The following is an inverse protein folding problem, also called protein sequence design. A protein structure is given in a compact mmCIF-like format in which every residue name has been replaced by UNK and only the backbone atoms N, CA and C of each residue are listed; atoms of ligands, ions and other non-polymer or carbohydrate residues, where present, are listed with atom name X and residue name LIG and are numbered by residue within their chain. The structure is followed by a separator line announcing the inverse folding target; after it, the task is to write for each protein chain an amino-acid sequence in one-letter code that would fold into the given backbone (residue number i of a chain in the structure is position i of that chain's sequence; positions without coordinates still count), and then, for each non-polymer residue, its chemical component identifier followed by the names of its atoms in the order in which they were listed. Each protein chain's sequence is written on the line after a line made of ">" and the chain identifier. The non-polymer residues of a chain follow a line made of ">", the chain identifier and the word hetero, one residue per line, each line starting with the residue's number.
data_IF_564652494313
#
_entry.id   IF_564652494313
#
_cell.length_a   1.000
_cell.length_b   1.000
_cell.length_c   1.000
_cell.angle_alpha   90.00
_cell.angle_beta   90.00
_cell.angle_gamma   90.00
#
_symmetry.space_group_name_H-M   'P 1'
#
loop_
_entity.id
_entity.type
_entity.pdbx_description
1 polymer ?
#
# COMPACT_ATOMS: atom_id res chain seq x y z
N UNK A 1 -24.92 20.13 1.31
CA UNK A 1 -25.06 20.88 2.45
C UNK A 1 -25.99 20.53 3.67
N UNK A 2 -27.20 20.26 3.39
CA UNK A 2 -27.89 19.70 4.60
C UNK A 2 -27.01 18.21 5.18
N UNK A 3 -27.13 17.08 4.63
CA UNK A 3 -26.24 16.25 5.01
C UNK A 3 -25.17 15.95 5.47
N UNK A 4 -24.51 16.91 5.06
CA UNK A 4 -22.98 17.30 5.11
C UNK A 4 -23.08 18.06 6.42
N UNK A 5 -23.93 18.87 6.93
CA UNK A 5 -23.80 19.83 8.03
C UNK A 5 -24.54 18.61 9.33
N UNK A 6 -25.16 18.02 9.03
CA UNK A 6 -25.81 16.46 9.75
C UNK A 6 -24.62 15.46 10.31
N UNK A 7 -23.89 15.17 9.07
CA UNK A 7 -22.80 14.25 9.30
C UNK A 7 -21.96 14.77 10.54
N UNK A 8 -21.25 16.17 9.81
CA UNK A 8 -20.43 17.05 10.46
C UNK A 8 -20.72 16.99 11.73
N UNK A 9 -22.15 17.34 12.34
CA UNK A 9 -23.16 17.42 13.42
C UNK A 9 -22.46 16.13 14.44
N UNK A 10 -22.85 15.59 13.48
CA UNK A 10 -22.73 13.94 14.16
C UNK A 10 -21.44 13.44 14.94
N UNK A 11 -19.89 13.69 14.10
CA UNK A 11 -18.90 13.85 14.31
C UNK A 11 -18.99 14.63 15.58
N UNK A 12 -19.34 16.10 14.90
CA UNK A 12 -19.13 16.73 16.32
C UNK A 12 -19.57 16.43 17.68
N UNK A 13 -20.53 15.51 17.61
CA UNK A 13 -21.59 15.25 18.63
C UNK A 13 -20.74 14.22 19.61
N UNK A 14 -20.17 12.97 18.11
CA UNK A 14 -19.53 12.05 18.99
C UNK A 14 -17.91 12.51 19.12
N UNK A 15 -17.58 13.52 19.16
CA UNK A 15 -16.02 14.44 19.96
C UNK A 15 -16.41 15.27 20.34
N UNK A 16 -17.31 15.82 20.55
CA UNK A 16 -18.01 17.04 21.69
C UNK A 16 -17.14 16.52 23.13
N UNK A 17 -16.78 15.35 23.20
CA UNK A 17 -16.07 15.33 25.12
C UNK A 17 -15.04 16.13 24.88
N UNK A 18 -13.90 16.24 23.69
CA UNK A 18 -12.31 16.50 23.47
C UNK A 18 -12.22 17.96 22.55
N UNK A 19 -12.00 18.98 22.95
CA UNK A 19 -11.27 20.41 23.03
C UNK A 19 -11.65 20.64 21.85
N UNK A 20 -11.86 22.23 21.92
CA UNK A 20 -12.04 22.64 20.43
C UNK A 20 -11.01 22.97 19.34
N UNK A 21 -9.82 22.16 20.06
CA UNK A 21 -8.50 22.43 18.55
C UNK A 21 -8.73 21.11 17.95
N UNK A 22 -9.03 19.69 18.70
CA UNK A 22 -9.36 18.63 18.02
C UNK A 22 -10.39 18.66 16.91
N UNK A 23 -11.31 19.34 16.98
CA UNK A 23 -12.71 19.30 16.12
C UNK A 23 -12.67 20.33 14.98
N UNK A 24 -11.48 21.72 15.24
CA UNK A 24 -10.66 22.39 14.07
C UNK A 24 -9.82 21.66 13.12
N UNK A 25 -8.82 20.27 13.84
CA UNK A 25 -7.89 19.69 13.25
C UNK A 25 -9.28 18.59 12.16
N UNK A 26 -9.86 17.74 12.80
CA UNK A 26 -10.92 17.08 12.02
C UNK A 26 -11.84 18.15 10.79
N UNK A 27 -12.01 19.00 11.21
CA UNK A 27 -13.01 19.90 10.15
C UNK A 27 -11.77 20.11 8.99
N UNK A 28 -10.55 20.28 9.40
CA UNK A 28 -9.18 20.77 8.43
C UNK A 28 -9.35 19.95 7.50
N UNK A 29 -9.30 17.96 7.83
CA UNK A 29 -9.58 16.68 6.88
C UNK A 29 -10.19 16.81 5.90
N UNK A 30 -11.44 17.03 6.61
CA UNK A 30 -13.19 17.10 6.27
C UNK A 30 -12.83 17.89 4.63
N UNK A 31 -12.64 19.19 4.78
CA UNK A 31 -12.61 20.06 3.68
C UNK A 31 -11.06 19.85 3.08
N UNK A 32 -9.95 19.70 3.64
CA UNK A 32 -9.23 18.93 2.37
C UNK A 32 -9.98 17.62 1.28
N UNK A 33 -10.63 16.99 2.03
CA UNK A 33 -10.74 15.80 1.17
C UNK A 33 -11.83 16.14 0.18
N UNK A 34 -12.25 17.84 -0.02
CA UNK A 34 -12.82 18.13 -1.29
C UNK A 34 -12.17 18.84 -2.52
N UNK A 35 -10.63 18.78 -2.07
CA UNK A 35 -9.80 19.24 -2.57
C UNK A 35 -9.43 18.96 -3.75
N UNK A 36 -8.78 19.14 -5.05
CA UNK A 36 -8.16 18.50 -5.78
C UNK A 36 -6.49 18.35 -6.00
N UNK A 37 -5.98 19.25 -5.06
CA UNK A 37 -4.75 19.47 -4.68
C UNK A 37 -4.79 19.86 -3.05
N UNK A 38 -3.77 18.93 -2.26
CA UNK A 38 -4.02 19.39 -1.07
C UNK A 38 -3.06 19.05 -0.25
N UNK A 39 -1.95 20.38 0.71
CA UNK A 39 -1.41 19.81 1.31
C UNK A 39 -1.80 19.36 3.16
N UNK A 40 -1.10 18.20 3.02
CA UNK A 40 -1.74 17.47 4.70
C UNK A 40 -1.17 17.97 5.53
N UNK A 41 -1.49 19.10 6.86
CA UNK A 41 -1.35 19.70 7.60
C UNK A 41 -0.38 18.90 8.55
N UNK A 42 -0.16 17.97 8.78
CA UNK A 42 1.05 17.21 9.76
C UNK A 42 1.54 16.14 8.70
N UNK A 43 2.43 15.37 9.30
CA UNK A 43 3.46 14.64 8.58
C UNK A 43 2.27 13.34 8.47
N UNK A 44 3.02 12.46 7.25
CA UNK A 44 2.00 11.49 7.01
C UNK A 44 1.82 10.19 8.20
N UNK A 45 3.27 9.81 8.06
CA UNK A 45 3.54 8.96 9.20
C UNK A 45 3.16 8.98 11.15
N UNK A 46 2.50 10.42 11.05
CA UNK A 46 1.98 10.88 12.53
C UNK A 46 0.37 10.69 12.35
N UNK A 47 -0.21 10.58 11.49
CA UNK A 47 -1.44 10.29 11.56
C UNK A 47 -1.94 9.69 13.21
N UNK A 48 -2.64 10.20 13.82
CA UNK A 48 -3.09 9.69 15.48
C UNK A 48 -4.12 8.60 15.09
N UNK A 49 -4.75 8.06 15.94
CA UNK A 49 -5.90 7.15 16.48
C UNK A 49 -7.34 7.91 15.80
N UNK A 50 -7.14 9.24 15.69
CA UNK A 50 -7.97 10.01 15.68
C UNK A 50 -8.43 10.30 14.26
N UNK A 51 -6.91 10.72 13.42
CA UNK A 51 -7.09 11.04 12.33
C UNK A 51 -7.34 9.59 11.37
N UNK A 52 -6.76 8.74 11.39
CA UNK A 52 -7.07 7.50 11.18
C UNK A 52 -8.55 7.23 11.22
N UNK A 53 -9.44 6.65 12.49
CA UNK A 53 -10.65 6.68 12.46
C UNK A 53 -11.10 7.55 11.44
N UNK A 54 -11.15 9.30 11.43
CA UNK A 54 -11.58 9.86 10.52
C UNK A 54 -11.65 9.55 8.94
N UNK A 55 -10.59 9.93 8.21
CA UNK A 55 -10.11 8.72 7.21
C UNK A 55 -11.09 7.74 7.09
N UNK A 56 -11.14 7.10 8.33
CA UNK A 56 -12.38 5.58 7.72
C UNK A 56 -13.63 6.17 7.90
N UNK A 57 -14.15 7.03 8.47
CA UNK A 57 -15.49 7.59 8.67
C UNK A 57 -15.66 8.31 7.15
N UNK A 58 -14.87 9.46 7.24
CA UNK A 58 -15.08 9.82 5.29
C UNK A 58 -15.05 8.31 4.23
N UNK A 59 -14.14 7.80 4.58
CA UNK A 59 -14.58 6.50 3.44
C UNK A 59 -15.60 6.03 3.71
N UNK A 60 -16.52 5.34 5.17
CA UNK A 60 -17.53 4.66 5.03
C UNK A 60 -19.13 6.14 4.64
N UNK A 61 -18.67 7.06 4.54
CA UNK A 61 -19.90 8.39 4.10
C UNK A 61 -19.90 8.37 2.30
N UNK A 62 -18.49 8.04 1.57
CA UNK A 62 -18.40 7.46 0.46
C UNK A 62 -19.90 6.82 0.12
N UNK A 63 -19.83 5.53 0.63
CA UNK A 63 -21.07 4.88 0.48
C UNK A 63 -22.24 4.88 0.65
N UNK A 64 -22.18 6.53 1.62
CA UNK A 64 -23.64 7.16 1.71
C UNK A 64 -23.89 8.29 0.30
N UNK A 65 -22.71 9.03 -0.05
CA UNK A 65 -22.94 10.00 -0.81
C UNK A 65 -22.85 8.65 -2.47
N UNK A 66 -22.61 7.66 -2.48
CA UNK A 66 -22.62 6.94 -3.77
C UNK A 66 -23.76 6.40 -3.65
N UNK A 67 -24.84 6.17 -2.58
CA UNK A 67 -26.28 5.48 -2.60
C UNK A 67 -27.24 6.78 -2.83
N UNK A 68 -26.88 8.22 -2.29
CA UNK A 68 -27.12 9.48 -2.90
C UNK A 68 -27.67 9.88 -3.80
N UNK A 69 -26.40 9.05 -5.19
CA UNK A 69 -25.69 9.59 -6.15
C UNK A 69 -24.97 11.20 -6.26
N UNK A 70 -23.98 11.41 -5.44
CA UNK A 70 -23.99 12.22 -5.18
C UNK A 70 -22.14 12.23 -5.24
N UNK A 71 -21.54 11.01 -5.34
CA UNK A 71 -20.44 10.63 -5.79
C UNK A 71 -20.32 11.07 -7.39
N UNK A 72 -19.04 11.18 -7.84
CA UNK A 72 -18.63 11.34 -9.27
C UNK A 72 -18.89 9.84 -9.66
N UNK A 73 -19.56 9.47 -10.90
CA UNK A 73 -19.44 7.71 -11.28
C UNK A 73 -18.15 7.80 -12.66
N UNK A 74 -17.15 6.85 -12.30
CA UNK A 74 -16.38 6.71 -13.20
C UNK A 74 -16.85 6.39 -14.99
N UNK A 75 -16.50 7.54 -15.68
CA UNK A 75 -16.48 7.74 -17.05
C UNK A 75 -15.75 6.78 -18.10
N UNK A 76 -16.37 6.19 -18.96
CA UNK A 76 -15.71 5.64 -20.23
C UNK A 76 -14.62 7.34 -20.92
N UNK A 77 -13.48 6.82 -21.59
CA UNK A 77 -12.97 7.63 -21.82
C UNK A 77 -13.24 7.74 -22.62
N UNK A 78 -12.80 8.54 -24.11
CA UNK A 78 -13.06 8.47 -25.81
C UNK A 78 -12.90 7.62 -26.52
N UNK A 79 -11.77 6.61 -26.22
CA UNK A 79 -11.04 5.76 -26.49
C UNK A 79 -12.02 4.46 -26.00
N UNK A 80 -13.47 4.48 -25.16
CA UNK A 80 -13.76 3.02 -25.04
C UNK A 80 -13.81 1.97 -24.45
N UNK A 81 -12.37 2.32 -24.37
CA UNK A 81 -10.78 1.36 -23.38
C UNK A 81 -10.55 1.97 -22.33
N UNK A 82 -10.88 2.84 -22.11
CA UNK A 82 -10.10 3.73 -20.57
C UNK A 82 -11.44 4.04 -19.48
N UNK A 83 -10.86 4.57 -18.62
CA UNK A 83 -12.40 5.29 -17.36
C UNK A 83 -11.46 6.30 -17.09
N UNK A 84 -11.96 7.44 -17.32
CA UNK A 84 -11.75 8.73 -16.78
C UNK A 84 -11.19 8.83 -15.33
N UNK A 85 -10.29 9.17 -14.46
CA UNK A 85 -10.54 9.62 -13.35
C UNK A 85 -9.71 10.80 -12.60
N UNK A 86 -10.39 11.98 -11.74
CA UNK A 86 -10.26 12.81 -11.36
C UNK A 86 -8.56 13.06 -10.99
N UNK A 87 -8.12 13.59 -10.95
CA UNK A 87 -6.83 14.05 -10.85
C UNK A 87 -7.25 14.84 -9.33
N UNK A 88 -6.59 14.06 -8.99
CA UNK A 88 -6.38 13.99 -7.00
C UNK A 88 -4.67 13.92 -6.61
N UNK A 89 -4.00 15.28 -5.50
CA UNK A 89 -2.86 15.03 -5.35
C UNK A 89 -2.84 15.64 -3.80
N UNK A 90 -1.91 14.49 -3.48
CA UNK A 90 -1.32 14.93 -1.85
C UNK A 90 0.02 15.03 -1.84
N UNK A 91 0.33 16.14 -0.77
CA UNK A 91 1.63 16.15 -0.45
C UNK A 91 2.08 16.67 1.32
N UNK A 92 2.65 15.67 1.58
CA UNK A 92 2.90 15.51 3.30
C UNK A 92 4.51 15.50 3.44
N UNK A 93 4.78 16.02 4.75
CA UNK A 93 6.19 15.76 5.25
C UNK A 93 6.12 14.15 5.76
N UNK A 94 6.99 13.47 5.86
CA UNK A 94 7.58 12.67 6.31
C UNK A 94 8.55 12.84 7.84
N UNK A 95 7.89 11.67 8.95
CA UNK A 95 8.75 12.10 9.75
C UNK A 95 8.79 10.63 10.74
N UNK A 96 10.19 10.21 10.52
CA UNK A 96 10.18 8.94 11.00
C UNK A 96 10.76 8.81 12.75
N UNK A 97 10.37 7.90 13.51
CA UNK A 97 10.92 8.35 14.39
C UNK A 97 11.45 6.58 14.98
N UNK A 98 12.22 6.27 15.76
CA UNK A 98 12.68 4.91 16.44
C UNK A 98 11.86 4.26 16.57
N UNK A 99 10.09 4.77 17.12
CA UNK A 99 8.91 4.04 17.19
C UNK A 99 8.65 3.18 16.37
N UNK A 100 8.79 3.98 15.42
CA UNK A 100 8.47 3.26 13.68
C UNK A 100 9.02 1.68 13.13
N UNK A 101 10.26 2.26 13.71
CA UNK A 101 11.47 0.95 13.35
C UNK A 101 10.69 -0.19 14.54
N UNK A 102 10.55 0.05 15.48
CA UNK A 102 10.54 -0.70 16.68
C UNK A 102 8.87 -1.64 15.67
N UNK A 103 8.39 -0.70 15.43
CA UNK A 103 6.79 -1.61 15.29
C UNK A 103 6.81 -1.90 13.93
N UNK A 104 7.37 -1.62 13.07
CA UNK A 104 7.47 -2.66 11.50
C UNK A 104 8.43 -4.06 12.04
N UNK A 105 9.66 -3.38 12.86
CA UNK A 105 10.02 -5.03 12.98
C UNK A 105 9.49 -6.09 13.45
N UNK A 106 8.93 -5.42 14.57
CA UNK A 106 7.52 -6.36 15.37
C UNK A 106 6.83 -6.94 14.38
N UNK A 107 6.25 -5.93 13.19
CA UNK A 107 5.25 -6.96 12.55
C UNK A 107 6.03 -7.25 11.27
N UNK A 108 6.93 -7.12 10.76
CA UNK A 108 8.06 -7.70 9.83
C UNK A 108 8.42 -8.69 10.60
N UNK A 109 8.64 -9.57 11.53
CA UNK A 109 8.86 -10.47 12.28
C UNK A 109 10.51 -10.21 12.02
N UNK A 110 11.04 -8.92 12.71
CA UNK A 110 12.64 -8.72 12.80
C UNK A 110 13.11 -9.58 13.87
N UNK A 111 14.50 -9.02 13.73
CA UNK A 111 15.03 -10.11 15.10
C UNK A 111 14.89 -9.89 16.86
N UNK A 112 14.40 -10.46 17.19
CA UNK A 112 14.13 -10.52 18.13
C UNK A 112 15.40 -9.85 19.09
N UNK A 113 15.35 -9.11 19.63
CA UNK A 113 16.70 -8.17 20.34
C UNK A 113 18.19 -8.49 20.26
N UNK A 114 18.29 -9.63 19.04
CA UNK A 114 19.65 -9.42 18.57
C UNK A 114 19.77 -8.71 17.15
N UNK A 115 20.76 -7.53 17.47
CA UNK A 115 21.11 -6.39 17.20
C UNK A 115 22.33 -6.41 15.89
N UNK A 116 22.49 -7.82 15.97
CA UNK A 116 23.51 -8.34 14.94
C UNK A 116 23.08 -8.74 13.23
N UNK A 117 21.65 -9.04 13.68
CA UNK A 117 21.06 -9.25 12.16
C UNK A 117 20.26 -8.28 10.89
N UNK A 118 20.20 -9.21 9.98
CA UNK A 118 20.11 -8.35 8.34
C UNK A 118 18.77 -7.53 8.77
N UNK A 119 18.50 -6.45 8.36
CA UNK A 119 16.82 -6.33 8.52
C UNK A 119 16.20 -5.66 7.69
N UNK A 120 15.02 -6.47 6.90
CA UNK A 120 14.25 -6.07 5.84
C UNK A 120 13.88 -4.25 6.26
N UNK A 121 14.98 -3.42 5.66
CA UNK A 121 14.43 -2.09 5.58
C UNK A 121 13.94 -1.56 4.55
N UNK A 122 13.92 -2.44 3.24
CA UNK A 122 13.58 -1.71 1.60
C UNK A 122 11.69 -1.97 2.16
N UNK A 123 11.09 -2.56 2.88
CA UNK A 123 9.89 -2.31 3.07
C UNK A 123 9.46 -1.50 4.39
N UNK A 124 10.27 -0.93 4.80
CA UNK A 124 10.17 0.22 5.95
C UNK A 124 9.18 1.24 5.29
N UNK A 125 9.71 1.91 3.83
CA UNK A 125 9.70 3.42 3.78
C UNK A 125 8.16 2.95 2.91
N UNK A 126 7.28 2.32 2.51
CA UNK A 126 6.20 1.81 1.90
C UNK A 126 5.14 1.68 3.15
N UNK A 127 5.65 1.13 4.04
CA UNK A 127 4.80 0.88 5.02
C UNK A 127 4.61 2.41 5.67
N UNK A 128 5.70 3.16 5.68
CA UNK A 128 5.06 4.21 6.76
C UNK A 128 4.67 5.74 5.65
N UNK A 129 4.20 5.46 4.14
CA UNK A 129 4.20 6.36 3.43
C UNK A 129 2.23 5.94 2.85
N UNK A 130 2.03 4.57 3.28
CA UNK A 130 0.58 3.81 2.59
C UNK A 130 -0.58 4.67 3.52
N UNK A 131 -0.22 5.83 4.14
CA UNK A 131 -1.77 6.58 4.57
C UNK A 131 -1.80 7.30 4.11
N UNK A 132 -1.45 8.09 2.68
CA UNK A 132 -1.20 8.65 1.48
C UNK A 132 -2.39 7.87 0.39
N UNK A 133 -2.17 6.57 0.72
CA UNK A 133 -3.29 5.74 -0.13
C UNK A 133 -4.56 6.12 0.08
N UNK A 134 -4.99 5.76 1.46
CA UNK A 134 -6.16 6.21 2.44
C UNK A 134 -6.56 7.40 2.14
N UNK A 135 -5.90 8.71 2.61
CA UNK A 135 -6.22 10.19 2.00
C UNK A 135 -6.99 10.42 0.34
N UNK A 136 -6.11 9.82 -0.33
CA UNK A 136 -6.48 9.30 -1.76
C UNK A 136 -7.97 9.10 -1.98
N UNK A 137 -8.27 7.58 -1.50
CA UNK A 137 -9.04 6.84 -1.40
C UNK A 137 -10.76 7.71 -0.52
N UNK A 138 -10.16 8.61 0.27
CA UNK A 138 -11.24 8.90 1.61
C UNK A 138 -11.76 10.52 0.40
N UNK A 139 -10.79 11.06 -0.29
CA UNK A 139 -11.17 12.28 -0.79
C UNK A 139 -12.41 11.98 -2.06
N UNK A 140 -12.97 13.05 -1.72
CA UNK A 140 -14.76 13.00 -2.43
C UNK A 140 -14.24 12.85 -3.98
N UNK A 141 -13.31 13.72 -4.27
CA UNK A 141 -13.32 13.70 -5.87
C UNK A 141 -12.82 12.20 -6.75
N UNK A 142 -12.67 11.52 -5.73
CA UNK A 142 -12.58 10.17 -5.99
C UNK A 142 -13.84 8.99 -6.35
N UNK A 143 -13.81 8.59 -7.52
CA UNK A 143 -15.27 7.95 -7.41
C UNK A 143 -15.38 6.62 -7.11
N UNK A 144 -13.76 6.04 -6.29
CA UNK A 144 -13.81 4.49 -5.63
C UNK A 144 -14.32 4.58 -4.13
N UNK A 145 -14.95 3.49 -4.14
CA UNK A 145 -15.50 2.90 -2.96
C UNK A 145 -14.64 1.95 -2.36
N UNK A 146 -13.63 2.61 -1.42
CA UNK A 146 -12.61 1.64 -0.73
C UNK A 146 -12.48 0.50 -0.21
N UNK A 147 -13.58 0.56 0.75
CA UNK A 147 -13.71 -0.88 1.38
C UNK A 147 -14.03 -1.81 0.69
N UNK A 148 -13.54 -3.47 0.46
CA UNK A 148 -13.02 -4.13 -0.69
C UNK A 148 -12.21 -4.01 -1.46
N UNK A 149 -12.39 -3.19 -2.10
CA UNK A 149 -10.69 -2.66 -2.83
C UNK A 149 -9.44 -3.70 -2.19
N UNK A 150 -8.85 -4.36 -3.28
CA UNK A 150 -7.46 -5.13 -3.21
C UNK A 150 -6.32 -4.36 -4.22
N UNK A 151 -5.36 -4.74 -3.51
CA UNK A 151 -4.28 -3.94 -3.84
C UNK A 151 -3.66 -5.37 -4.66
N UNK A 152 -3.49 -5.28 -5.91
CA UNK A 152 -3.34 -6.52 -7.13
C UNK A 152 -1.94 -6.72 -7.27
N UNK A 153 -0.79 -5.17 -7.82
CA UNK A 153 0.42 -5.22 -8.06
C UNK A 153 0.73 -4.10 -7.19
N UNK A 154 2.11 -4.34 -6.41
CA UNK A 154 2.96 -3.29 -6.68
C UNK A 154 4.13 -3.05 -7.38
N UNK A 155 5.08 -1.61 -7.52
CA UNK A 155 5.98 -1.20 -7.89
C UNK A 155 6.88 -0.88 -7.03
N UNK A 156 8.08 -0.71 -6.58
CA UNK A 156 8.98 0.07 -5.85
C UNK A 156 10.13 0.30 -6.65
N UNK A 157 10.22 1.57 -7.17
CA UNK A 157 11.48 1.78 -7.89
C UNK A 157 12.10 2.57 -7.18
N UNK A 158 13.32 2.35 -6.45
CA UNK A 158 14.27 2.59 -5.48
C UNK A 158 15.61 3.23 -5.92
N UNK A 159 15.10 4.83 -6.25
CA UNK A 159 16.66 5.60 -6.60
C UNK A 159 17.81 5.56 -5.78
N UNK A 160 17.71 5.61 -4.81
CA UNK A 160 18.65 5.84 -3.30
C UNK A 160 18.24 4.87 -2.34
N UNK A 161 19.01 3.83 -2.67
CA UNK A 161 18.71 2.30 -1.57
C UNK A 161 19.27 3.15 -0.14
N UNK A 162 20.25 3.19 -0.65
CA UNK A 162 21.08 3.85 1.01
C UNK A 162 20.24 4.39 1.72
N UNK A 163 19.70 5.52 1.38
CA UNK A 163 18.68 6.66 1.78
C UNK A 163 17.13 5.81 2.24
N UNK A 164 16.96 4.95 1.38
CA UNK A 164 15.96 4.35 1.97
C UNK A 164 15.84 3.33 2.89
N UNK A 165 16.64 2.81 3.07
CA UNK A 165 16.92 2.02 3.97
C UNK A 165 17.27 2.59 5.51
N UNK A 166 18.47 3.69 5.39
CA UNK A 166 18.63 4.03 6.31
C UNK A 166 17.66 5.13 6.87
N UNK A 167 17.00 4.46 8.04
CA UNK A 167 16.01 5.28 9.05
C UNK A 167 16.54 6.41 10.08
N UNK A 168 17.80 6.21 10.46
CA UNK A 168 18.46 7.85 10.72
C UNK A 168 18.29 9.07 9.56
N UNK A 169 18.97 8.45 8.53
CA UNK A 169 19.13 9.75 7.39
C UNK A 169 17.22 9.84 6.89
N UNK A 170 16.37 9.46 7.06
CA UNK A 170 14.96 9.59 6.58
C UNK A 170 14.31 10.12 8.30
N UNK A 171 15.21 10.34 9.22
CA UNK A 171 14.32 11.07 10.79
C UNK A 171 14.95 12.91 10.48
N UNK A 172 15.55 12.90 9.59
CA UNK A 172 15.40 14.40 9.15
C UNK A 172 14.52 14.91 8.37
N UNK A 173 14.60 16.70 9.01
CA UNK A 173 12.97 16.72 8.83
C UNK A 173 13.21 17.27 7.17
N UNK A 174 13.31 16.98 6.06
CA UNK A 174 13.48 17.11 5.05
C UNK A 174 13.06 16.50 3.96
N UNK A 175 12.21 15.43 4.27
CA UNK A 175 11.40 14.49 3.27
C UNK A 175 10.19 14.82 3.31
N UNK A 176 9.61 14.69 1.97
CA UNK A 176 8.24 15.10 1.37
C UNK A 176 7.67 13.58 0.70
N UNK A 177 6.50 13.43 1.30
CA UNK A 177 5.70 12.75 -0.07
C UNK A 177 4.67 13.05 -0.65
N UNK A 178 4.49 12.83 -1.87
CA UNK A 178 3.38 13.23 -2.99
C UNK A 178 2.95 11.46 -3.21
N UNK A 179 1.53 12.08 -3.44
CA UNK A 179 0.25 10.74 -3.73
C UNK A 179 -0.16 11.43 -4.88
N UNK A 180 -0.46 10.80 -6.04
CA UNK A 180 -0.96 11.25 -7.57
C UNK A 180 -2.15 9.61 -7.25
N UNK A 181 -3.59 10.06 -8.09
CA UNK A 181 -4.32 9.32 -8.21
C UNK A 181 -4.79 10.32 -9.90
N UNK A 182 -5.41 9.19 -10.51
CA UNK A 182 -6.24 9.94 -11.69
C UNK A 182 -5.56 10.86 -12.32
N UNK A 183 -6.28 11.80 -12.89
CA UNK A 183 -5.20 12.62 -14.48
C UNK A 183 -5.52 11.90 -15.82
N UNK A 184 -5.31 12.66 -16.46
CA UNK A 184 -4.77 12.43 -18.26
C UNK A 184 -3.93 11.16 -18.50
N UNK A 185 -2.54 10.56 -17.45
CA UNK A 185 -1.99 9.58 -17.35
C UNK A 185 -1.93 8.87 -16.51
N UNK A 186 -3.03 8.80 -16.22
CA UNK A 186 -3.42 7.74 -15.18
C UNK A 186 -4.82 7.15 -14.85
N UNK A 187 -5.54 6.93 -16.34
CA UNK A 187 -6.94 6.44 -16.11
C UNK A 187 -7.07 5.26 -15.94
N UNK A 188 -8.14 5.02 -15.24
CA UNK A 188 -8.69 3.46 -14.91
C UNK A 188 -8.69 2.55 -15.87
N UNK A 189 -8.17 1.10 -15.56
CA UNK A 189 -8.32 0.41 -16.82
C UNK A 189 -9.69 -0.94 -16.45
N UNK A 190 -10.65 -1.36 -17.35
CA UNK A 190 -11.59 -2.27 -17.31
C UNK A 190 -11.08 -3.46 -17.17
N UNK A 191 -11.21 -4.35 -15.97
CA UNK A 191 -10.85 -5.66 -16.37
C UNK A 191 -11.94 -6.63 -15.58
N UNK A 192 -11.92 -7.98 -15.45
CA UNK A 192 -13.19 -8.91 -15.77
C UNK A 192 -14.12 -8.72 -14.59
N UNK A 193 -13.62 -8.50 -13.31
CA UNK A 193 -13.72 -8.42 -11.94
C UNK A 193 -13.96 -6.97 -11.28
N UNK A 194 -14.09 -5.88 -12.27
CA UNK A 194 -13.69 -4.16 -12.05
C UNK A 194 -12.96 -3.53 -12.82
N UNK A 195 -12.49 -2.54 -12.04
CA UNK A 195 -11.76 -1.56 -12.47
C UNK A 195 -10.44 -1.98 -11.56
N UNK A 196 -8.84 -1.86 -12.59
CA UNK A 196 -7.79 -0.93 -12.30
C UNK A 196 -7.24 0.15 -12.39
N UNK A 197 -6.69 0.62 -11.23
CA UNK A 197 -6.28 2.49 -11.40
C UNK A 197 -5.14 1.96 -10.54
N UNK A 198 -3.95 3.36 -10.71
CA UNK A 198 -2.77 3.47 -10.04
C UNK A 198 -2.64 4.19 -9.26
N UNK A 199 -1.93 4.09 -8.36
CA UNK A 199 -1.86 5.48 -6.97
C UNK A 199 -0.16 5.28 -7.29
N UNK A 200 0.08 6.09 -7.16
CA UNK A 200 1.64 6.38 -7.28
C UNK A 200 2.04 7.75 -5.97
N UNK A 201 3.32 7.13 -5.11
CA UNK A 201 3.18 7.51 -4.10
C UNK A 201 4.95 7.85 -4.24
N UNK A 202 5.58 8.87 -4.09
CA UNK A 202 6.67 9.80 -4.21
C UNK A 202 7.32 10.14 -3.28
N UNK A 203 8.57 9.29 -2.44
CA UNK A 203 9.32 10.19 -1.50
C UNK A 203 10.16 10.57 -2.39
N UNK A 204 10.57 12.09 -1.94
CA UNK A 204 11.60 13.19 -2.16
C UNK A 204 12.49 13.34 -1.30
N UNK A 205 13.84 13.56 -1.10
CA UNK A 205 14.55 14.25 0.47
C UNK A 205 15.16 15.40 -0.67
N UNK A 206 15.24 16.40 0.36
CA UNK A 206 15.62 17.96 0.18
C UNK A 206 17.04 17.97 0.73
N UNK A 207 18.41 18.44 -0.10
CA UNK A 207 19.43 18.88 0.30
C UNK A 207 19.21 19.90 1.38
N UNK A 208 20.11 20.40 1.91
CA UNK A 208 20.32 22.00 2.10
C UNK A 208 20.67 22.90 1.80
N UNK A 209 20.63 22.84 0.08
CA UNK A 209 20.75 23.81 -0.51
C UNK A 209 18.82 23.82 -1.52
N UNK A 210 18.17 23.12 -1.04
CA UNK A 210 17.23 23.08 -1.65
C UNK A 210 16.78 21.93 -3.00
N UNK A 211 17.34 21.37 -3.52
CA UNK A 211 17.42 20.45 -4.30
C UNK A 211 16.85 19.23 -3.98
N UNK A 212 15.79 18.72 -4.75
CA UNK A 212 14.84 17.77 -4.20
C UNK A 212 14.95 16.29 -5.01
N UNK A 213 15.77 15.27 -4.39
CA UNK A 213 15.86 13.91 -4.98
C UNK A 213 14.76 12.85 -4.44
N UNK A 214 14.43 12.25 -6.10
CA UNK A 214 13.57 11.21 -5.45
C UNK A 214 14.50 10.02 -4.91
N UNK A 215 14.16 9.73 -3.89
CA UNK A 215 14.24 8.04 -3.01
C UNK A 215 13.84 7.14 -3.41
N UNK A 216 12.50 7.16 -2.72
CA UNK A 216 11.64 5.56 -4.03
C UNK A 216 10.18 6.45 -4.26
N UNK A 217 9.68 5.73 -5.80
CA UNK A 217 8.82 5.41 -6.02
C UNK A 217 8.05 4.40 -5.99
N UNK A 218 6.47 4.82 -5.87
CA UNK A 218 5.51 3.29 -5.14
C UNK A 218 4.57 3.51 -5.93
N UNK A 219 4.05 2.82 -7.11
CA UNK A 219 2.75 2.30 -8.00
C UNK A 219 2.04 1.28 -7.24
N UNK A 220 1.14 1.91 -6.92
CA UNK A 220 0.03 0.43 -5.97
C UNK A 220 -1.57 0.16 -7.43
N UNK A 221 -1.09 -0.67 -7.65
CA UNK A 221 -2.39 -1.38 -8.67
C UNK A 221 -3.34 -1.24 -7.77
N UNK A 222 -4.68 -0.69 -7.35
CA UNK A 222 -5.95 -1.47 -7.06
C UNK A 222 -6.82 -1.90 -7.71
N UNK A 223 -7.61 -3.36 -7.42
CA UNK A 223 -9.09 -3.22 -7.96
C UNK A 223 -9.91 -2.82 -7.47
N UNK A 224 -10.54 -2.00 -7.69
CA UNK A 224 -12.29 -1.95 -7.51
C UNK A 224 -12.88 -2.91 -7.99
N UNK A 225 -13.71 -3.42 -7.54
CA UNK A 225 -15.07 -4.28 -8.25
C UNK A 225 -15.65 -3.22 -8.83
N UNK A 226 -16.57 -3.51 -9.94
CA UNK A 226 -17.84 -2.95 -10.41
C UNK A 226 -18.82 -3.40 -10.96
N UNK A 227 -19.80 -3.93 -11.23
CA UNK A 227 -20.76 -4.67 -11.80
C UNK A 227 -20.40 -4.57 -13.53
N UNK A 228 -20.76 -6.33 -13.83
CA UNK A 228 -20.87 -6.64 -15.17
C UNK A 228 -21.35 -5.71 -16.33
N UNK A 229 -22.39 -4.48 -15.87
CA UNK A 229 -23.40 -3.65 -16.47
C UNK A 229 -22.12 -2.18 -16.48
N UNK A 230 -21.31 -1.79 -15.95
CA UNK A 230 -20.54 -0.99 -15.95
C UNK A 230 -20.01 -0.18 -17.35
N UNK A 231 -19.94 0.67 -17.65
CA UNK A 231 -19.10 1.05 -18.80
C UNK A 231 -18.04 1.62 -18.12
N UNK A 232 -16.65 1.46 -19.13
CA UNK A 232 -16.70 0.59 -20.57
C UNK A 232 -16.86 -1.06 -20.19
N UNK A 233 -17.20 -1.75 -21.05
CA UNK A 233 -17.36 -3.25 -20.75
C UNK A 233 -15.90 -3.87 -20.86
N UNK A 234 -15.62 -4.82 -20.17
CA UNK A 234 -14.26 -5.36 -20.30
C UNK A 234 -14.08 -6.18 -21.75
N UNK A 235 -13.30 -5.96 -22.21
CA UNK A 235 -12.58 -6.01 -23.53
C UNK A 235 -11.29 -7.49 -22.84
N UNK A 236 -11.49 -8.64 -23.04
CA UNK A 236 -10.20 -9.48 -23.18
C UNK A 236 -9.19 -8.82 -24.16
N UNK A 237 -7.70 -8.15 -23.78
CA UNK A 237 -7.02 -7.92 -24.57
C UNK A 237 -6.35 -9.19 -25.23
N UNK A 238 -6.19 -8.88 -26.61
CA UNK A 238 -5.00 -10.53 -27.02
C UNK A 238 -3.81 -10.56 -25.73
N UNK A 239 -3.44 -11.36 -24.95
CA UNK A 239 -3.13 -11.63 -23.68
C UNK A 239 -1.77 -11.07 -23.87
N UNK A 240 -1.06 -10.23 -24.00
CA UNK A 240 0.20 -9.80 -23.71
C UNK A 240 0.73 -10.87 -22.66
N UNK A 241 1.21 -12.07 -22.57
CA UNK A 241 1.91 -13.07 -21.47
C UNK A 241 3.09 -12.22 -21.30
N UNK A 242 3.06 -10.82 -21.00
CA UNK A 242 4.23 -10.13 -20.66
C UNK A 242 4.71 -10.29 -19.12
N UNK A 243 4.17 -11.11 -18.31
CA UNK A 243 4.53 -11.45 -17.12
C UNK A 243 5.42 -12.74 -17.37
N UNK A 244 6.93 -12.25 -16.86
CA UNK A 244 7.76 -12.82 -16.99
C UNK A 244 7.80 -13.97 -16.60
N UNK A 245 7.92 -15.38 -17.79
CA UNK A 245 7.81 -16.84 -17.01
C UNK A 245 9.15 -16.49 -15.86
N UNK A 246 8.97 -16.80 -14.29
CA UNK A 246 9.85 -16.86 -13.70
C UNK A 246 10.48 -18.37 -13.81
N UNK A 247 11.23 -18.60 -14.50
CA UNK A 247 11.99 -20.02 -14.09
C UNK A 247 12.83 -19.93 -12.77
N UNK A 248 11.71 -21.12 -11.71
CA UNK A 248 12.44 -20.93 -10.49
C UNK A 248 12.93 -21.82 -10.48
N UNK A 249 14.58 -21.69 -9.76
CA UNK A 249 15.63 -23.33 -9.90
C UNK A 249 16.39 -23.02 -8.74
N UNK A 250 16.61 -23.51 -7.78
CA UNK A 250 17.16 -23.49 -6.54
C UNK A 250 16.34 -23.07 -5.71
N UNK A 251 15.14 -23.59 -5.14
CA UNK A 251 13.93 -23.59 -4.76
C UNK A 251 13.98 -23.46 -3.16
N UNK A 252 14.31 -23.02 -2.08
CA UNK A 252 14.69 -23.30 -0.57
C UNK A 252 13.20 -22.72 0.12
N UNK A 253 12.65 -23.01 1.32
CA UNK A 253 11.28 -23.25 1.88
C UNK A 253 11.55 -22.74 2.97
N UNK A 254 11.06 -21.20 3.55
CA UNK A 254 10.99 -21.13 4.32
C UNK A 254 9.63 -20.55 4.85
N UNK A 255 9.21 -20.36 5.80
CA UNK A 255 7.10 -19.75 5.93
C UNK A 255 7.13 -18.72 6.65
N UNK A 256 5.92 -17.87 6.32
CA UNK A 256 5.33 -16.84 6.54
C UNK A 256 4.23 -17.46 7.05
N UNK A 257 3.77 -17.48 8.53
CA UNK A 257 2.82 -17.71 9.24
C UNK A 257 2.53 -16.36 10.46
N UNK A 258 0.91 -15.94 9.82
CA UNK A 258 0.51 -14.93 10.05
C UNK A 258 -0.74 -15.34 11.06
N UNK A 259 -0.98 -15.02 12.56
CA UNK A 259 -2.29 -15.03 13.18
C UNK A 259 -3.20 -13.72 12.87
N UNK A 260 -4.22 -14.09 13.58
CA UNK A 260 -5.55 -13.60 13.31
C UNK A 260 -5.46 -11.89 13.80
N UNK A 261 -4.05 -11.55 14.67
CA UNK A 261 -3.88 -10.32 15.02
C UNK A 261 -2.78 -9.53 14.18
N UNK A 262 -1.94 -10.62 13.48
CA UNK A 262 -0.87 -10.04 12.90
C UNK A 262 -1.16 -8.69 11.88
N UNK A 263 -2.87 -8.31 10.99
CA UNK A 263 -2.85 -6.58 10.73
C UNK A 263 -2.80 -5.64 11.91
N UNK A 264 -2.66 -6.28 12.54
CA UNK A 264 -3.19 -4.94 13.43
C UNK A 264 -1.67 -4.41 14.01
N UNK A 265 -0.62 -4.93 14.36
CA UNK A 265 0.78 -4.93 14.34
C UNK A 265 1.23 -4.39 12.84
N UNK A 266 1.09 -4.97 11.53
CA UNK A 266 1.09 -3.74 10.74
C UNK A 266 0.28 -2.91 10.39
N UNK A 267 -0.87 -2.76 11.00
CA UNK A 267 -1.62 -1.24 10.37
C UNK A 267 -1.25 -0.09 11.60
N UNK A 268 -0.57 -0.47 12.76
CA UNK A 268 0.46 0.22 13.30
C UNK A 268 1.53 1.03 12.87
N UNK A 269 1.92 0.40 11.76
CA UNK A 269 3.20 1.11 11.11
C UNK A 269 2.45 1.57 9.95
N UNK A 270 1.40 1.30 8.97
CA UNK A 270 0.91 1.97 7.69
C UNK A 270 -0.54 2.29 7.64
N UNK A 271 -0.90 2.49 9.05
CA UNK A 271 -1.93 3.11 9.17
C UNK A 271 -3.32 2.50 8.32
N UNK A 272 -3.05 1.51 7.72
CA UNK A 272 -4.25 1.00 7.00
C UNK A 272 -5.24 -0.38 7.89
N UNK A 273 -6.40 0.26 8.39
CA UNK A 273 -7.06 -0.37 9.07
C UNK A 273 -8.34 -0.39 8.62
N UNK A 274 -8.15 -1.11 6.98
CA UNK A 274 -9.41 -1.63 6.04
C UNK A 274 -9.91 -2.35 7.20
N UNK A 275 -11.34 -2.51 6.97
CA UNK A 275 -11.87 -3.37 7.68
C UNK A 275 -11.97 -4.64 7.32
N UNK A 276 -11.52 -5.04 6.34
CA UNK A 276 -11.54 -6.32 5.38
C UNK A 276 -10.06 -6.93 6.20
N UNK A 277 -9.28 -6.62 6.65
CA UNK A 277 -7.79 -6.77 7.29
C UNK A 277 -8.61 -6.97 9.43
N UNK A 278 -9.21 -5.95 9.54
CA UNK A 278 -9.37 -5.97 10.89
C UNK A 278 -10.75 -7.14 11.32
N UNK A 279 -11.62 -6.91 10.82
CA UNK A 279 -13.30 -7.51 11.27
C UNK A 279 -13.46 -8.59 9.92
N UNK A 280 -14.22 -9.75 10.58
CA UNK A 280 -14.05 -10.93 9.71
C UNK A 280 -15.70 -10.71 9.33
N UNK A 281 -16.86 -9.80 9.82
CA UNK A 281 -18.00 -9.99 9.01
C UNK A 281 -17.88 -8.91 8.25
N UNK A 282 -17.34 -7.87 8.23
CA UNK A 282 -16.91 -6.86 6.81
C UNK A 282 -15.98 -7.24 5.66
N UNK A 283 -14.75 -9.09 6.34
CA UNK A 283 -14.14 -8.85 4.90
C UNK A 283 -15.34 -9.79 4.85
N UNK A 284 -16.34 -10.87 4.87
CA UNK A 284 -17.46 -11.28 4.55
C UNK A 284 -18.15 -10.30 3.76
N UNK A 285 -18.64 -9.26 3.91
CA UNK A 285 -19.35 -8.77 2.97
C UNK A 285 -18.95 -7.98 1.85
N UNK A 286 -17.57 -8.11 1.89
CA UNK A 286 -16.65 -7.83 0.76
C UNK A 286 -16.29 -9.16 -0.13
N UNK A 287 -16.94 -10.43 0.07
CA UNK A 287 -16.51 -11.79 -0.57
C UNK A 287 -15.59 -12.55 -0.20
N UNK A 288 -14.86 -12.01 0.61
CA UNK A 288 -13.69 -13.20 1.96
C UNK A 288 -13.94 -14.21 2.67
N UNK A 289 -13.56 -14.97 2.60
CA UNK A 289 -14.01 -16.56 3.72
C UNK A 289 -13.68 -16.05 5.28
N UNK A 290 -12.71 -14.98 4.81
CA UNK A 290 -12.36 -14.61 6.26
C UNK A 290 -11.62 -13.41 6.31
N UNK A 291 -11.22 -12.57 7.58
CA UNK A 291 -10.34 -11.41 7.61
C UNK A 291 -8.84 -11.76 6.30
N UNK A 292 -8.36 -10.90 5.62
CA UNK A 292 -7.23 -11.45 4.93
C UNK A 292 -6.24 -10.05 5.85
N UNK A 293 -4.83 -11.17 5.27
CA UNK A 293 -3.99 -10.11 5.27
C UNK A 293 -3.23 -9.00 4.46
N UNK A 294 -2.68 -7.82 4.40
CA UNK A 294 -2.26 -6.90 4.27
C UNK A 294 -1.17 -7.58 3.09
N UNK A 295 -1.01 -7.33 2.14
CA UNK A 295 -0.50 -7.91 0.89
C UNK A 295 0.82 -7.46 1.26
N UNK A 296 1.60 -6.24 1.19
CA UNK A 296 2.66 -5.50 1.93
C UNK A 296 3.37 -6.38 3.28
N UNK A 297 2.14 -6.41 4.16
CA UNK A 297 2.70 -6.97 5.25
C UNK A 297 2.94 -8.78 5.23
N UNK A 298 2.76 -9.69 4.32
CA UNK A 298 3.50 -10.36 3.80
C UNK A 298 4.46 -10.22 3.25
N UNK A 299 4.55 -9.59 1.89
CA UNK A 299 5.80 -9.28 1.11
C UNK A 299 6.87 -8.82 2.46
N UNK A 300 6.56 -7.88 3.07
CA UNK A 300 7.73 -7.79 4.34
C UNK A 300 7.86 -8.97 5.26
N UNK A 301 7.11 -9.38 5.78
CA UNK A 301 7.57 -11.05 6.19
C UNK A 301 8.05 -12.12 5.48
N UNK A 302 7.90 -12.35 4.28
CA UNK A 302 8.72 -13.00 3.28
C UNK A 302 10.26 -12.61 3.09
N UNK A 303 9.70 -11.37 2.46
CA UNK A 303 11.66 -10.62 2.55
C UNK A 303 12.20 -10.71 3.72
N UNK A 304 12.16 -10.83 5.13
CA UNK A 304 12.39 -10.86 6.06
C UNK A 304 12.98 -12.46 6.31
N UNK A 305 12.48 -13.67 5.69
CA UNK A 305 12.25 -14.86 5.78
C UNK A 305 13.64 -14.78 5.09
N UNK A 306 13.84 -14.46 3.75
CA UNK A 306 14.88 -14.14 2.58
C UNK A 306 16.10 -14.09 3.31
N UNK A 307 16.20 -12.82 4.47
CA UNK A 307 17.15 -12.19 5.14
C UNK A 307 17.70 -13.46 6.00
N UNK A 308 16.89 -13.78 6.67
CA UNK A 308 17.19 -15.11 7.98
C UNK A 308 17.74 -16.13 7.74
N UNK A 309 17.33 -16.90 6.51
CA UNK A 309 17.47 -18.04 5.57
C UNK A 309 19.23 -18.02 6.29
N UNK A 310 19.26 -19.21 7.27
CA UNK A 310 20.69 -19.61 7.90
C UNK A 310 21.10 -20.44 6.60
N UNK A 311 22.20 -20.75 6.19
CA UNK A 311 23.44 -22.00 5.26
C UNK A 311 23.01 -21.84 3.99
N UNK A 312 23.30 -21.22 3.22
CA UNK A 312 23.14 -21.78 1.66
C UNK A 312 25.00 -22.23 1.48
N UNK A 313 25.35 -23.36 0.62
CA UNK A 313 26.34 -23.69 0.02
C UNK A 313 26.36 -23.36 -1.20
N UNK A 314 25.00 -22.59 -1.60
CA UNK A 314 25.21 -21.83 -2.89
C UNK A 314 25.48 -20.19 -3.06
N UNK A 315 26.88 -20.26 -2.97
CA UNK A 315 27.16 -18.79 -3.26
C UNK A 315 26.96 -17.48 -3.97
N UNK A 316 26.44 -18.70 -5.18
CA UNK A 316 25.42 -17.18 -6.34
C UNK A 316 24.27 -16.96 -6.07
N UNK A 317 23.57 -17.57 -4.67
CA UNK A 317 22.03 -17.17 -4.36
C UNK A 317 22.77 -16.56 -3.08
N UNK A 318 23.90 -16.41 -2.29
CA UNK A 318 23.84 -15.39 -1.23
C UNK A 318 24.64 -14.09 -2.02
N UNK A 319 25.27 -14.59 -3.04
CA UNK A 319 25.93 -13.16 -3.86
C UNK A 319 24.20 -12.32 -3.99
N UNK A 320 23.66 -13.03 -5.11
CA UNK A 320 22.19 -12.17 -5.58
C UNK A 320 21.38 -11.77 -4.20
N UNK A 321 21.32 -12.64 -3.28
CA UNK A 321 20.27 -12.40 -1.80
C UNK A 321 21.30 -10.85 -1.60
N UNK A 322 22.63 -10.91 -1.08
CA UNK A 322 23.16 -9.47 -0.67
C UNK A 322 22.60 -8.43 -1.91
N UNK A 323 23.42 -8.49 -2.61
CA UNK A 323 23.10 -7.34 -4.27
C UNK A 323 21.33 -7.04 -4.15
N UNK A 324 19.98 -8.21 -3.84
CA UNK A 324 18.76 -7.68 -3.62
C UNK A 324 18.65 -6.53 -2.64
N UNK A 325 18.91 -6.98 -1.53
CA UNK A 325 18.61 -6.52 -0.29
C UNK A 325 19.86 -5.22 0.20
N UNK A 326 21.24 -5.44 -0.23
CA UNK A 326 22.34 -4.18 -0.24
C UNK A 326 22.71 -3.88 -0.86
N UNK A 327 21.66 -3.66 -2.47
CA UNK A 327 22.45 -2.96 -3.61
C UNK A 327 22.28 -1.39 -2.92
N UNK A 328 23.37 -1.02 -3.39
CA UNK A 328 23.83 0.57 -3.52
C UNK A 328 23.61 1.31 -4.32
N UNK A 329 23.00 0.39 -5.80
CA UNK A 329 22.65 1.14 -6.91
C UNK A 329 20.85 0.71 -7.13
N UNK A 330 20.20 2.04 -7.96
CA UNK A 330 19.03 1.43 -8.17
C UNK A 330 18.16 0.46 -8.59
N UNK A 331 17.20 0.11 -8.01
CA UNK A 331 16.79 -1.09 -9.01
C UNK A 331 15.23 -0.83 -8.51
N UNK A 332 14.40 -1.33 -9.52
CA UNK A 332 12.63 -1.67 -9.45
C UNK A 332 12.20 -3.46 -8.76
N UNK A 333 11.45 -3.33 -7.81
CA UNK A 333 10.76 -4.54 -7.08
C UNK A 333 9.50 -4.52 -7.68
N UNK A 334 8.98 -5.54 -8.10
CA UNK A 334 8.28 -5.60 -9.00
C UNK A 334 7.58 -6.53 -7.94
N UNK A 335 5.91 -6.77 -7.76
CA UNK A 335 4.84 -7.73 -6.74
C UNK A 335 3.89 -7.26 -7.52
N UNK A 336 3.18 -9.09 -7.48
CA UNK A 336 2.19 -9.25 -7.88
C UNK A 336 1.04 -9.85 -6.97
N UNK A 337 -0.07 -9.64 -6.46
CA UNK A 337 -0.59 -10.14 -5.39
C UNK A 337 -1.90 -11.05 -6.17
N UNK A 338 -1.65 -12.45 -6.48
CA UNK A 338 -2.47 -13.38 -7.43
C UNK A 338 -3.82 -13.27 -6.44
N UNK A 339 -3.74 -14.16 -4.92
CA UNK A 339 -4.36 -14.32 -4.36
C UNK A 339 -5.22 -13.80 -2.99
N UNK A 340 -5.75 -13.91 -2.16
CA UNK A 340 -6.54 -13.02 -1.35
C UNK A 340 -6.26 -14.41 -0.14
N UNK A 341 -4.90 -14.04 0.72
CA UNK A 341 -4.60 -14.60 2.24
C UNK A 341 -5.11 -14.70 3.16
N UNK A 342 -6.27 -15.38 3.25
CA UNK A 342 -6.96 -15.45 4.19
C UNK A 342 -6.24 -16.06 5.61
N UNK A 343 -6.26 -15.60 6.84
CA UNK A 343 -6.04 -15.54 8.89
C UNK A 343 -6.95 -16.35 8.98
N UNK A 344 -6.08 -16.95 9.97
CA UNK A 344 -4.78 -17.52 9.86
C UNK A 344 -4.25 -18.06 8.44
N UNK A 345 -2.49 -17.80 8.22
CA UNK A 345 -2.23 -18.40 7.46
C UNK A 345 -1.03 -19.05 7.85
N UNK A 346 -0.60 -20.27 6.89
CA UNK A 346 1.27 -20.83 7.22
C UNK A 346 1.18 -20.91 5.97
N UNK A 347 2.18 -20.45 5.03
CA UNK A 347 2.45 -20.13 3.77
C UNK A 347 4.13 -20.41 3.37
N UNK A 348 4.26 -21.35 2.63
CA UNK A 348 5.93 -21.54 2.12
C UNK A 348 6.12 -20.50 1.31
N UNK A 349 7.48 -20.11 2.15
CA UNK A 349 8.64 -18.83 1.06
C UNK A 349 9.10 -19.52 0.25
N UNK A 350 9.10 -19.55 -1.08
CA UNK A 350 9.93 -20.08 -2.15
C UNK A 350 10.59 -18.84 -2.59
N UNK A 351 12.05 -19.06 -2.66
CA UNK A 351 12.95 -18.21 -2.91
C UNK A 351 14.12 -18.68 -4.53
N UNK A 352 14.21 -17.95 -5.69
CA UNK A 352 15.21 -18.43 -6.42
C UNK A 352 15.44 -17.14 -7.51
N UNK A 353 16.70 -18.01 -8.43
CA UNK A 353 16.80 -17.08 -9.81
C UNK A 353 16.04 -16.65 -10.53
N UNK A 354 15.36 -15.48 -11.34
CA UNK A 354 14.78 -14.63 -12.40
C UNK A 354 15.37 -15.24 -13.47
N UNK A 355 14.82 -15.98 -14.53
CA UNK A 355 15.50 -15.60 -15.93
C UNK A 355 15.89 -14.24 -16.56
N UNK A 356 16.62 -13.39 -16.68
CA UNK A 356 17.27 -12.30 -17.08
C UNK A 356 18.20 -11.77 -16.11
N UNK A 357 18.63 -12.68 -15.03
CA UNK A 357 19.50 -11.86 -14.16
C UNK A 357 19.18 -11.39 -13.02
N UNK A 358 17.67 -11.56 -12.19
CA UNK A 358 17.13 -11.29 -10.74
C UNK A 358 17.34 -12.39 -9.83
N UNK A 359 16.57 -11.80 -8.34
CA UNK A 359 16.31 -12.01 -7.70
C UNK A 359 14.41 -12.36 -7.89
N UNK A 360 14.01 -13.86 -7.34
CA UNK A 360 12.47 -13.48 -7.24
C UNK A 360 11.80 -14.09 -5.57
N UNK A 361 11.24 -14.17 -5.35
CA UNK A 361 10.30 -14.53 -3.95
C UNK A 361 9.03 -14.43 -4.56
N UNK A 362 8.30 -15.92 -3.93
CA UNK A 362 7.10 -16.26 -4.05
C UNK A 362 6.17 -16.74 -2.89
N UNK A 363 5.25 -16.44 -2.43
CA UNK A 363 4.83 -16.96 -1.28
C UNK A 363 3.72 -18.16 -1.83
N UNK A 364 3.53 -19.34 -1.75
CA UNK A 364 2.75 -20.18 -1.68
C UNK A 364 2.17 -21.09 -1.44
N UNK A 365 1.21 -22.16 -1.38
CA UNK A 365 0.21 -23.10 -0.70
C UNK A 365 -0.64 -23.90 -0.77
N UNK A 366 -0.39 -24.96 -1.11
CA UNK A 366 -1.09 -26.18 -1.26
C UNK A 366 -1.68 -26.00 -2.98
N UNK A 367 -0.20 -25.95 -3.91
CA UNK A 367 0.00 -25.80 -4.89
C UNK A 367 -0.79 -24.84 -5.63
N UNK A 368 -0.87 -23.89 -4.89
CA UNK A 368 -1.02 -21.82 -5.41
C UNK A 368 0.07 -21.01 -5.19
N UNK A 369 0.25 -20.26 -5.92
CA UNK A 369 0.53 -19.43 -6.20
C UNK A 369 0.14 -17.94 -5.14
N UNK A 370 0.82 -17.10 -4.39
CA UNK A 370 -0.38 -16.01 -3.54
C UNK A 370 0.35 -14.79 -3.84
N UNK A 371 1.14 -14.36 -3.95
CA UNK A 371 2.17 -13.62 -3.86
C UNK A 371 3.26 -14.39 -4.77
N UNK A 372 3.72 -13.81 -5.82
CA UNK A 372 5.16 -13.18 -6.58
C UNK A 372 5.90 -11.78 -6.72
N UNK A 373 7.09 -11.52 -6.18
CA UNK A 373 7.63 -10.96 -6.53
C UNK A 373 8.95 -11.00 -7.42
N UNK A 374 9.48 -9.69 -8.32
CA UNK A 374 11.12 -9.86 -8.28
C UNK A 374 12.06 -8.28 -8.51
N UNK A 375 13.07 -8.64 -8.26
CA UNK A 375 14.22 -7.79 -8.84
C UNK A 375 14.08 -7.55 -10.36
N UNK A 376 14.68 -6.17 -10.40
CA UNK A 376 14.90 -6.14 -11.65
C UNK A 376 15.85 -4.69 -12.17
#
# INVERSE_FOLDING_TARGET
>A
MIVETFVVLALITFFAFKGASRLRHLWQLFRLMGENKFNVPMPISRLGALDVASVIALMALKYIYSFLGLLPKPQPDADGVHILLPEVTAIAKLRVTNRDERRFDLAAGGPGKDKSRRDNRIMFLPALVNPMLSLLLANRNCPVLPFGCVNTQNSFEVHDPTIARDAAALREDNCVVMAYFGGPERKGRRVKRGMEFDIRIVVIKFDSRGHGDAVMEQVITILAYLPASAKPKFRPAEASNDEPRVAWTGTRRNKVSLGLLSPRDWAAVCKDYNPIHMLRPMAMLFGFPGTIAHGNHVLAVATQQLLTASDTDDERFDDMRCKMIYSEAPFVLKVVFKRPMVLPLDLDVEYGLVDGGGLGLRVAGGGKEYLAAWMT
#
